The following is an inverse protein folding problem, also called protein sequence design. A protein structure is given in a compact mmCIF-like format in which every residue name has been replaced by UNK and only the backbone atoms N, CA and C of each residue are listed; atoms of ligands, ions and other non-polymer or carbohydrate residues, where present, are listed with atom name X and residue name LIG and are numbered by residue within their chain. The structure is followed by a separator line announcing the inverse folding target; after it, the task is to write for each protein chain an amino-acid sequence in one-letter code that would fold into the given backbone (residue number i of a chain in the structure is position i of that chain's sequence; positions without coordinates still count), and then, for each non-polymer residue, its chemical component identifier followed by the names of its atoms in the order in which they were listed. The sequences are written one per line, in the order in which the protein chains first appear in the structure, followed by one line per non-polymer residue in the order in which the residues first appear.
data_IF_985397496129
#
_entry.id   IF_985397496129
#
_cell.length_a   1.000
_cell.length_b   1.000
_cell.length_c   1.000
_cell.angle_alpha   90.00
_cell.angle_beta   90.00
_cell.angle_gamma   90.00
#
_symmetry.space_group_name_H-M   'P 1'
#
loop_
_entity.id
_entity.type
_entity.pdbx_description
1 polymer ?
#
# COMPACT_ATOMS: atom_id res chain seq x y z
N UNK A 1 17.55 -16.10 17.01
CA UNK A 1 16.26 -15.18 16.52
C UNK A 1 16.54 -13.72 15.78
N UNK A 2 17.89 -13.48 15.56
CA UNK A 2 18.19 -11.82 15.08
C UNK A 2 17.53 -12.21 13.44
N UNK A 3 17.58 -13.39 12.95
CA UNK A 3 16.97 -13.85 11.24
C UNK A 3 15.86 -13.90 11.78
N UNK A 4 14.89 -14.31 12.42
CA UNK A 4 13.45 -14.41 12.43
C UNK A 4 12.72 -13.12 12.73
N UNK A 5 13.49 -12.24 13.29
CA UNK A 5 12.80 -10.89 13.39
C UNK A 5 13.06 -9.74 11.80
N UNK A 6 14.46 -9.86 11.77
CA UNK A 6 14.72 -9.52 10.11
C UNK A 6 13.81 -9.81 9.16
N UNK A 7 13.62 -11.08 8.87
CA UNK A 7 12.81 -11.64 8.07
C UNK A 7 11.30 -10.92 8.33
N UNK A 8 10.72 -10.67 9.20
CA UNK A 8 9.28 -10.47 9.62
C UNK A 8 9.67 -9.34 9.38
N UNK A 9 10.16 -8.72 9.53
CA UNK A 9 10.08 -6.57 9.84
C UNK A 9 10.58 -6.89 7.76
N UNK A 10 11.29 -7.22 7.40
CA UNK A 10 11.33 -7.04 5.92
C UNK A 10 9.99 -7.70 4.98
N UNK A 11 8.98 -8.90 5.96
CA UNK A 11 7.79 -9.23 4.83
C UNK A 11 6.64 -7.74 5.25
N UNK A 12 6.67 -7.11 6.44
CA UNK A 12 5.52 -6.35 6.83
C UNK A 12 6.20 -4.74 6.03
N UNK A 13 7.40 -4.90 5.67
CA UNK A 13 8.02 -3.55 4.81
C UNK A 13 7.54 -3.82 3.35
N UNK A 14 7.85 -4.91 2.74
CA UNK A 14 7.53 -5.36 1.48
C UNK A 14 5.94 -5.15 1.18
N UNK A 15 5.11 -5.29 2.66
CA UNK A 15 3.83 -5.84 2.06
C UNK A 15 2.90 -4.36 2.17
N UNK A 16 3.92 -3.52 3.10
CA UNK A 16 3.26 -1.98 2.73
C UNK A 16 3.77 -1.66 1.86
N UNK A 17 4.70 -1.68 1.14
CA UNK A 17 4.96 -1.30 0.09
C UNK A 17 4.25 -1.93 -1.43
N UNK A 18 3.88 -3.00 -1.10
CA UNK A 18 3.01 -3.70 -2.46
C UNK A 18 1.07 -3.40 -2.32
N UNK A 19 0.86 -2.80 -0.92
CA UNK A 19 0.07 -2.22 -0.81
C UNK A 19 0.10 -0.67 -0.94
N UNK A 20 0.89 0.03 -0.95
CA UNK A 20 1.16 1.45 -1.92
C UNK A 20 1.08 1.65 -3.55
N UNK A 21 1.53 0.55 -4.25
CA UNK A 21 1.61 0.25 -5.16
C UNK A 21 0.21 -0.05 -5.80
N UNK A 22 -0.19 -0.98 -5.35
CA UNK A 22 -1.90 -1.61 -5.83
C UNK A 22 -2.61 -0.07 -5.43
N UNK A 23 -2.68 0.53 -4.64
CA UNK A 23 -3.83 1.58 -4.09
C UNK A 23 -2.78 2.62 -5.48
N UNK A 24 -2.48 3.14 -5.24
CA UNK A 24 -2.09 4.35 -6.95
C UNK A 24 -2.18 3.30 -8.05
N UNK A 25 -1.82 2.04 -8.45
CA UNK A 25 -2.26 1.23 -9.64
C UNK A 25 -4.14 1.69 -9.58
N UNK A 26 -4.66 1.24 -8.53
CA UNK A 26 -6.33 1.36 -8.58
C UNK A 26 -6.88 2.86 -8.83
N UNK A 27 -6.06 3.95 -8.26
CA UNK A 27 -6.60 5.35 -8.54
C UNK A 27 -6.12 5.96 -9.60
N UNK A 28 -5.29 4.83 -10.80
CA UNK A 28 -5.31 5.29 -12.00
C UNK A 28 -5.99 4.98 -13.33
N UNK A 29 -6.34 3.23 -12.55
CA UNK A 29 -6.57 2.52 -13.72
C UNK A 29 -8.12 2.34 -13.54
N UNK A 30 -8.65 2.49 -12.34
CA UNK A 30 -10.21 3.02 -12.35
C UNK A 30 -10.97 3.95 -13.36
N UNK A 31 -10.42 5.10 -13.05
CA UNK A 31 -11.26 6.17 -14.14
C UNK A 31 -11.20 5.87 -14.83
N UNK A 32 -9.90 5.63 -16.00
CA UNK A 32 -9.39 4.80 -17.13
C UNK A 32 -10.26 4.09 -17.64
N UNK A 33 -10.73 2.78 -16.82
CA UNK A 33 -11.36 2.31 -17.29
C UNK A 33 -12.99 2.00 -17.47
N UNK A 34 -13.48 3.09 -16.08
CA UNK A 34 -14.34 3.47 -16.21
C UNK A 34 -14.76 4.32 -17.62
N UNK A 35 -14.18 4.95 -17.99
CA UNK A 35 -14.23 5.92 -18.99
C UNK A 35 -14.34 5.54 -20.36
N UNK A 36 -13.61 4.40 -20.47
CA UNK A 36 -13.57 3.41 -21.61
C UNK A 36 -15.19 2.63 -21.58
N UNK A 37 -15.44 2.43 -20.59
CA UNK A 37 -16.74 1.95 -20.49
C UNK A 37 -18.02 2.79 -20.79
N UNK A 38 -17.62 4.00 -20.22
CA UNK A 38 -19.01 5.00 -20.64
C UNK A 38 -19.13 5.61 -22.32
N UNK A 39 -17.28 5.35 -22.49
CA UNK A 39 -17.46 5.69 -24.39
C UNK A 39 -18.43 5.29 -25.30
N UNK A 40 -18.70 2.92 -24.56
CA UNK A 40 -19.58 2.49 -25.53
C UNK A 40 -20.96 2.48 -25.02
N UNK A 41 -21.14 3.63 -23.92
CA UNK A 41 -22.80 3.19 -23.19
C UNK A 41 -23.39 5.08 -23.86
N UNK A 42 -22.89 6.07 -24.20
CA UNK A 42 -23.57 6.90 -24.67
C UNK A 42 -24.18 7.90 -23.74
N UNK A 43 -23.46 7.82 -22.61
CA UNK A 43 -23.77 8.64 -21.12
C UNK A 43 -23.32 9.68 -20.89
N UNK A 44 -23.72 10.69 -20.28
CA UNK A 44 -22.32 11.52 -19.46
C UNK A 44 -21.63 11.35 -18.49
N UNK A 45 -20.34 11.16 -19.05
CA UNK A 45 -19.44 10.28 -18.11
C UNK A 45 -18.91 11.87 -16.57
N UNK A 46 -19.43 11.36 -15.61
CA UNK A 46 -19.03 12.41 -14.49
C UNK A 46 -17.37 11.81 -14.20
N UNK A 47 -16.26 11.73 -13.85
CA UNK A 47 -15.52 10.98 -13.85
C UNK A 47 -15.12 11.45 -12.18
N UNK A 48 -15.58 12.13 -11.57
CA UNK A 48 -15.92 12.53 -9.77
C UNK A 48 -16.04 11.14 -9.21
N UNK A 49 -17.17 10.50 -10.01
CA UNK A 49 -18.26 9.15 -9.35
C UNK A 49 -17.22 8.57 -9.15
N UNK A 50 -15.77 8.31 -10.03
CA UNK A 50 -14.86 7.15 -9.89
C UNK A 50 -13.67 7.49 -9.02
N UNK A 51 -13.86 8.76 -8.49
CA UNK A 51 -12.34 9.06 -7.53
C UNK A 51 -12.80 8.15 -6.11
N UNK A 52 -12.02 7.16 -6.32
CA UNK A 52 -12.05 6.34 -5.04
C UNK A 52 -11.15 7.03 -3.75
N UNK A 53 -11.61 7.00 -2.76
CA UNK A 53 -11.22 7.69 -1.54
C UNK A 53 -10.13 6.53 -1.07
N UNK A 54 -8.82 6.24 -1.19
CA UNK A 54 -7.50 5.44 -0.79
C UNK A 54 -7.15 5.82 0.52
N UNK A 55 -7.27 6.96 0.52
CA UNK A 55 -6.34 7.53 1.75
C UNK A 55 -6.35 6.44 3.47
N UNK A 56 -7.56 6.18 3.47
CA UNK A 56 -7.44 5.07 4.59
C UNK A 56 -6.65 3.91 4.34
N UNK A 57 -6.68 3.43 2.84
CA UNK A 57 -5.49 2.12 2.97
C UNK A 57 -4.14 2.66 2.93
N UNK A 58 -3.51 3.59 2.11
CA UNK A 58 -2.44 4.31 2.13
C UNK A 58 -1.81 4.52 3.47
N UNK A 59 -2.64 4.76 4.15
CA UNK A 59 -2.43 5.39 5.94
C UNK A 59 -2.38 3.62 6.66
N UNK A 60 -2.49 2.98 6.31
CA UNK A 60 -2.39 1.13 7.09
C UNK A 60 -1.03 0.82 5.90
N UNK A 61 -0.80 1.01 4.85
CA UNK A 61 -0.12 0.45 4.35
C UNK A 61 1.28 1.48 5.14
N UNK A 62 1.51 2.85 5.04
CA UNK A 62 2.47 3.21 5.90
C UNK A 62 2.91 2.92 7.25
N UNK A 63 1.46 2.46 7.93
CA UNK A 63 1.98 2.07 9.50
C UNK A 63 2.35 1.04 9.35
N UNK A 64 2.42 -0.17 8.42
CA UNK A 64 3.05 -1.30 8.10
C UNK A 64 4.14 -1.14 7.63
N UNK A 65 4.79 -0.17 6.74
CA UNK A 65 6.67 -0.07 6.91
C UNK A 65 6.82 0.14 8.11
N UNK A 66 6.27 1.29 8.62
CA UNK A 66 6.82 1.95 9.91
C UNK A 66 6.82 0.90 10.96
N UNK A 67 6.11 0.05 10.94
CA UNK A 67 6.08 -1.16 12.07
C UNK A 67 7.14 -2.15 11.56
N UNK A 68 7.75 -2.71 10.36
CA UNK A 68 8.50 -3.44 9.80
C UNK A 68 9.92 -2.86 10.38
N UNK A 69 9.98 -1.57 10.10
CA UNK A 69 11.38 -0.59 9.72
C UNK A 69 11.61 -1.17 11.38
N UNK A 70 10.71 -0.43 12.47
CA UNK A 70 10.98 -0.51 14.24
C UNK A 70 11.18 -2.10 14.27
N UNK A 71 10.77 -3.17 13.63
CA UNK A 71 11.40 -4.30 13.84
C UNK A 71 12.44 -4.50 13.63
N UNK A 72 12.58 -4.52 12.58
CA UNK A 72 14.37 -4.39 11.46
C UNK A 72 14.99 -4.17 12.86
N UNK A 73 14.70 -2.56 13.34
CA UNK A 73 15.67 -1.69 14.05
C UNK A 73 16.27 -2.47 15.27
N UNK A 74 14.60 -3.20 15.85
CA UNK A 74 14.81 -3.73 17.29
C UNK A 74 15.52 -4.69 17.58
N UNK A 75 15.35 -5.72 16.52
CA UNK A 75 15.91 -7.05 16.19
C UNK A 75 17.78 -6.79 16.16
N UNK A 76 18.26 -5.87 15.00
CA UNK A 76 19.35 -5.55 14.54
C UNK A 76 20.20 -4.73 15.75
N UNK A 77 19.66 -3.64 15.86
CA UNK A 77 20.55 -2.69 17.53
C UNK A 77 20.52 -3.29 18.82
N UNK A 78 18.74 -3.40 19.13
CA UNK A 78 18.49 -3.47 20.78
C UNK A 78 18.60 -5.02 20.92
N UNK A 79 18.38 -5.82 20.31
CA UNK A 79 18.65 -7.48 20.65
C UNK A 79 19.75 -7.91 20.50
N UNK A 80 21.41 -7.00 20.58
CA UNK A 80 22.35 -7.58 20.08
C UNK A 80 23.40 -7.11 21.81
N UNK A 81 22.68 -6.85 22.86
CA UNK A 81 22.89 -6.72 24.09
C UNK A 81 22.66 -7.63 25.25
N UNK A 82 22.00 -8.93 25.09
CA UNK A 82 21.76 -9.85 25.97
C UNK A 82 22.08 -11.11 25.10
#
# INVERSE_FOLDING_TARGET
MKKTGFIIGSIEVILGLFSLLITSLIAQVIPKIARICFMFHLGSFLEENYIINIGFANMISVCLCLIGVITIAYFVFIKKEQ
#
